data_IF_404174535307
#
_entry.id   IF_404174535307
#
_cell.length_a   1.000
_cell.length_b   1.000
_cell.length_c   1.000
_cell.angle_alpha   90.00
_cell.angle_beta   90.00
_cell.angle_gamma   90.00
#
_symmetry.space_group_name_H-M   'P 1'
#
loop_
_entity.id
_entity.type
_entity.pdbx_description
1 polymer ?
#
# COMPACT_ATOMS: atom_id res chain seq x y z
N UNK A 1 20.53 -17.19 -1.94
CA UNK A 1 19.92 -15.98 -2.65
C UNK A 1 18.82 -15.33 -1.28
N UNK A 2 19.58 -14.38 -1.21
CA UNK A 2 19.01 -13.56 0.57
C UNK A 2 18.91 -11.91 0.33
N UNK A 3 18.81 -11.28 -1.19
CA UNK A 3 19.20 -9.68 -1.18
C UNK A 3 17.74 -8.73 -1.01
N UNK A 4 16.40 -9.76 -1.69
CA UNK A 4 15.56 -8.83 -1.85
C UNK A 4 14.21 -8.56 -0.74
N UNK A 5 14.56 -9.52 -0.04
CA UNK A 5 13.90 -9.35 1.34
C UNK A 5 14.18 -8.38 2.30
N UNK A 6 15.25 -7.62 2.16
CA UNK A 6 15.59 -5.75 2.79
C UNK A 6 15.10 -5.06 2.06
N UNK A 7 15.33 -4.88 1.27
CA UNK A 7 14.60 -3.39 0.01
C UNK A 7 13.40 -2.90 0.63
N UNK A 8 12.74 -4.00 0.87
CA UNK A 8 10.88 -3.46 1.08
C UNK A 8 10.92 -3.32 2.20
N UNK A 9 11.55 -3.72 3.22
CA UNK A 9 11.62 -3.54 4.99
C UNK A 9 12.38 -2.14 4.89
N UNK A 10 13.31 -1.47 4.33
CA UNK A 10 13.87 -0.68 4.55
C UNK A 10 13.17 0.26 4.09
N UNK A 11 12.89 0.20 2.73
CA UNK A 11 12.34 1.57 1.68
C UNK A 11 10.32 1.25 1.30
N UNK A 12 10.01 2.34 2.08
CA UNK A 12 8.81 2.47 1.43
C UNK A 12 8.11 3.64 1.50
N UNK A 13 6.83 3.46 0.52
CA UNK A 13 5.74 4.12 -0.22
C UNK A 13 5.30 5.38 1.09
N UNK A 14 4.91 6.77 0.41
CA UNK A 14 4.64 7.81 1.50
C UNK A 14 2.81 6.96 2.37
N UNK A 15 2.39 5.94 1.21
CA UNK A 15 1.08 5.46 1.45
C UNK A 15 1.50 4.08 2.79
N UNK A 16 2.41 3.53 2.86
CA UNK A 16 2.49 2.34 3.89
C UNK A 16 3.30 2.98 5.10
N UNK A 17 3.77 4.42 5.18
CA UNK A 17 4.58 4.71 6.35
C UNK A 17 2.95 5.69 7.03
N UNK A 18 2.50 6.10 5.83
CA UNK A 18 1.18 7.16 6.41
C UNK A 18 0.55 5.90 7.22
N UNK A 19 0.04 4.29 6.62
CA UNK A 19 -1.24 3.82 7.50
C UNK A 19 -0.05 3.12 8.67
N UNK A 20 1.35 3.31 8.98
CA UNK A 20 2.03 3.06 10.53
C UNK A 20 1.74 4.10 11.43
N UNK A 21 1.61 5.52 10.92
CA UNK A 21 1.30 6.65 11.28
C UNK A 21 -0.36 7.00 11.41
N UNK A 22 -1.15 6.07 11.25
CA UNK A 22 -2.70 6.55 11.41
C UNK A 22 -3.11 7.92 10.71
N UNK A 23 -2.58 7.45 9.58
CA UNK A 23 -3.15 8.75 8.45
C UNK A 23 -2.77 8.11 6.82
N UNK A 24 -3.60 9.47 6.22
CA UNK A 24 -3.61 8.82 4.54
C UNK A 24 -2.06 9.36 4.15
N UNK A 25 -1.25 9.20 2.85
CA UNK A 25 -0.65 9.02 2.20
C UNK A 25 -0.43 10.66 1.72
N UNK A 26 -1.22 11.63 1.63
CA UNK A 26 -1.68 12.76 1.27
C UNK A 26 -1.17 13.90 2.84
N UNK A 27 -1.95 13.45 3.78
CA UNK A 27 -1.34 13.66 5.37
C UNK A 27 0.21 13.35 5.92
N UNK A 28 0.54 12.05 5.45
CA UNK A 28 1.48 11.96 5.50
C UNK A 28 2.99 12.90 4.74
N UNK A 29 2.29 13.29 3.77
CA UNK A 29 3.28 13.88 3.09
C UNK A 29 3.16 14.94 3.42
N UNK A 30 1.88 15.87 3.96
CA UNK A 30 2.11 17.08 4.26
C UNK A 30 2.99 17.24 5.61
N UNK A 31 2.95 15.98 6.74
CA UNK A 31 3.81 15.79 7.84
C UNK A 31 5.55 16.07 7.31
N UNK A 32 5.56 15.15 6.20
CA UNK A 32 7.04 15.44 5.52
C UNK A 32 7.14 17.09 4.99
N UNK A 33 6.36 17.68 4.92
CA UNK A 33 7.00 19.02 4.28
C UNK A 33 6.94 20.30 5.48
N UNK A 34 5.78 19.82 6.51
CA UNK A 34 5.40 20.45 8.35
C UNK A 34 7.11 20.26 8.86
N UNK A 35 7.89 19.16 8.67
CA UNK A 35 8.96 18.81 9.08
C UNK A 35 10.26 18.62 8.88
N UNK A 36 10.30 19.31 6.96
CA UNK A 36 11.25 19.35 6.07
C UNK A 36 12.27 18.88 5.77
N UNK A 37 11.23 17.54 5.85
CA UNK A 37 12.06 16.36 4.66
C UNK A 37 11.93 16.78 3.61
N UNK A 38 10.42 17.65 3.50
CA UNK A 38 9.97 17.30 1.75
C UNK A 38 9.45 19.10 1.48
N UNK A 39 9.55 19.47 0.14
CA UNK A 39 9.03 20.94 -0.15
C UNK A 39 7.94 20.70 -0.82
N UNK A 40 7.01 21.84 -1.01
CA UNK A 40 6.37 22.66 -1.24
C UNK A 40 5.75 22.19 -2.72
N UNK A 41 6.40 21.49 -3.10
CA UNK A 41 6.47 20.83 -4.45
C UNK A 41 6.50 19.65 -4.89
N UNK A 42 6.41 19.00 -3.36
CA UNK A 42 6.71 17.41 -2.98
C UNK A 42 7.75 16.90 -3.76
N UNK A 43 8.79 17.70 -3.35
CA UNK A 43 10.14 17.11 -3.87
C UNK A 43 11.06 16.95 -2.31
N UNK A 44 11.90 15.75 -2.60
CA UNK A 44 12.33 15.38 -1.40
C UNK A 44 13.30 17.07 -0.89
N UNK A 45 13.39 17.22 0.67
CA UNK A 45 14.42 18.66 0.61
C UNK A 45 16.08 18.18 0.68
N UNK A 46 16.50 19.15 0.67
CA UNK A 46 18.42 19.05 1.06
C UNK A 46 18.69 18.61 2.38
N UNK A 47 17.58 18.65 3.30
CA UNK A 47 18.00 17.81 4.43
C UNK A 47 17.24 16.60 4.29
N UNK A 48 16.81 15.93 3.42
CA UNK A 48 16.51 14.99 3.04
C UNK A 48 17.53 13.74 2.48
N UNK A 49 17.82 14.61 1.52
CA UNK A 49 18.81 13.94 0.61
C UNK A 49 20.51 13.63 1.42
N UNK A 50 20.82 14.69 2.55
CA UNK A 50 21.77 14.98 3.16
C UNK A 50 21.93 13.85 4.65
N UNK A 51 20.24 13.46 4.96
CA UNK A 51 20.16 12.28 5.85
C UNK A 51 19.86 10.89 5.69
N UNK A 52 20.18 10.75 3.76
CA UNK A 52 19.85 9.63 3.38
C UNK A 52 18.53 9.00 3.49
N UNK A 53 17.42 9.80 3.87
CA UNK A 53 15.84 9.61 4.18
C UNK A 53 15.20 9.29 2.82
N UNK A 54 15.84 8.92 1.59
CA UNK A 54 14.87 8.85 0.35
C UNK A 54 15.70 8.53 -0.98
N UNK A 55 14.80 7.62 -1.55
CA UNK A 55 15.52 6.72 -3.00
C UNK A 55 14.55 7.02 -4.06
N UNK A 56 15.25 7.72 -5.35
CA UNK A 56 14.53 8.13 -6.13
C UNK A 56 14.48 6.88 -7.09
N UNK A 57 13.25 6.24 -7.34
CA UNK A 57 13.37 5.33 -8.09
C UNK A 57 12.73 6.11 -9.78
N UNK A 58 13.60 6.07 -10.83
CA UNK A 58 12.71 6.14 -12.27
C UNK A 58 13.03 5.11 -13.21
N UNK A 59 11.48 4.70 -13.01
CA UNK A 59 11.00 3.52 -14.21
C UNK A 59 11.05 3.86 -15.52
N UNK A 60 11.72 2.56 -16.22
CA UNK A 60 11.88 2.62 -17.86
C UNK A 60 10.66 3.50 -18.51
N UNK A 61 9.66 3.37 -17.46
CA UNK A 61 8.16 3.71 -17.97
C UNK A 61 7.27 4.32 -17.24
N UNK A 62 7.21 5.79 -17.13
CA UNK A 62 6.29 6.55 -16.33
C UNK A 62 6.93 7.29 -15.68
N UNK A 63 6.21 7.90 -14.86
CA UNK A 63 6.98 9.58 -14.00
C UNK A 63 8.10 8.65 -12.60
N UNK A 64 8.89 9.07 -12.52
CA UNK A 64 9.56 8.78 -11.27
C UNK A 64 9.08 8.92 -9.87
N UNK A 65 9.58 8.10 -9.15
CA UNK A 65 8.85 7.96 -7.42
C UNK A 65 9.61 8.12 -6.41
N UNK A 66 9.47 8.43 -5.19
CA UNK A 66 10.41 8.39 -4.17
C UNK A 66 9.79 7.20 -3.01
N UNK A 67 10.59 6.50 -2.87
CA UNK A 67 10.76 5.76 -1.37
C UNK A 67 11.51 6.68 -0.22
N UNK A 68 10.91 6.31 0.78
CA UNK A 68 11.29 6.73 2.11
C UNK A 68 11.85 5.68 3.17
N UNK A 69 13.00 5.80 3.60
CA UNK A 69 13.93 4.80 4.59
C UNK A 69 13.06 5.31 5.64
N UNK A 70 12.18 3.55 5.86
CA UNK A 70 11.70 3.17 6.59
C UNK A 70 11.95 3.70 8.32
N UNK A 71 12.73 3.27 8.79
CA UNK A 71 13.68 3.45 10.14
C UNK A 71 13.79 5.28 10.64
N UNK A 72 14.66 5.55 9.76
CA UNK A 72 15.35 7.03 9.97
C UNK A 72 13.76 7.78 9.62
N UNK A 73 12.96 7.48 8.47
CA UNK A 73 11.93 8.48 8.75
C UNK A 73 10.83 8.82 9.88
N UNK A 74 10.94 7.43 10.47
CA UNK A 74 9.32 7.24 11.62
C UNK A 74 10.77 8.04 13.28
N UNK A 75 11.75 7.55 13.12
CA UNK A 75 12.36 8.00 13.94
C UNK A 75 12.36 9.49 14.27
N UNK A 76 12.96 10.09 12.95
CA UNK A 76 12.61 11.66 12.85
C UNK A 76 11.45 12.43 13.30
N UNK A 77 10.29 11.92 12.45
CA UNK A 77 8.84 12.13 13.11
C UNK A 77 8.51 11.81 14.27
N UNK A 78 8.82 10.87 15.08
CA UNK A 78 8.66 10.47 16.40
C UNK A 78 9.61 11.64 17.07
N UNK A 79 10.97 11.42 17.00
CA UNK A 79 11.57 12.47 17.92
C UNK A 79 11.31 14.32 17.20
N UNK A 80 10.48 14.40 16.35
CA UNK A 80 9.40 15.55 16.22
C UNK A 80 7.98 16.07 17.11
N UNK A 81 7.89 14.95 17.90
CA UNK A 81 6.87 14.71 18.50
C UNK A 81 5.33 14.29 17.74
N UNK A 82 5.64 13.31 16.68
CA UNK A 82 4.56 12.87 16.09
C UNK A 82 4.18 11.77 16.39
N UNK A 83 3.09 11.53 16.57
CA UNK A 83 2.55 10.16 17.21
C UNK A 83 2.47 8.99 16.05
N UNK A 84 2.79 7.70 16.67
CA UNK A 84 2.59 6.61 15.62
C UNK A 84 1.61 5.54 16.41
N UNK A 85 0.38 5.88 15.50
CA UNK A 85 -0.82 5.08 16.12
C UNK A 85 -1.40 4.48 15.39
N UNK A 86 -0.66 4.25 14.11
CA UNK A 86 -1.34 3.77 12.92
C UNK A 86 -1.24 2.27 13.14
N UNK A 87 -0.95 1.20 12.16
CA UNK A 87 -0.73 0.39 12.08
C UNK A 87 0.77 -0.38 12.10
N UNK A 88 0.72 -1.92 12.46
CA UNK A 88 1.97 -2.75 12.20
C UNK A 88 2.31 -2.35 10.56
N UNK A 89 3.63 -2.17 10.27
CA UNK A 89 3.73 -2.23 8.97
C UNK A 89 3.82 -3.46 8.68
N UNK A 90 3.85 -4.94 9.39
CA UNK A 90 3.26 -5.80 8.21
C UNK A 90 2.07 -6.29 7.84
N UNK A 91 1.14 -5.11 8.63
CA UNK A 91 -0.54 -4.56 8.66
C UNK A 91 -0.23 -4.01 7.49
N UNK A 92 -0.11 -2.89 7.77
CA UNK A 92 0.46 -2.00 6.36
C UNK A 92 1.14 -2.32 4.84
N UNK A 93 1.81 -3.35 5.25
CA UNK A 93 1.97 -4.35 3.79
C UNK A 93 0.89 -4.78 3.26
N UNK A 94 0.06 -5.92 4.12
CA UNK A 94 -1.36 -6.13 3.90
C UNK A 94 -2.32 -5.84 3.58
N UNK A 95 -2.44 -4.24 4.23
CA UNK A 95 -3.80 -3.57 3.68
C UNK A 95 -2.98 -2.88 2.28
N UNK A 96 -1.76 -3.14 1.89
CA UNK A 96 -1.53 -2.93 0.19
C UNK A 96 -1.83 -3.81 -1.01
N UNK A 97 -1.14 -4.61 -0.30
CA UNK A 97 -1.79 -6.19 -1.17
C UNK A 97 -2.90 -6.33 -1.20
N UNK A 98 -3.81 -6.24 -0.23
CA UNK A 98 -5.58 -6.46 -0.27
C UNK A 98 -5.83 -5.38 -0.73
N UNK A 99 -5.64 -4.13 -1.29
CA UNK A 99 -5.85 -3.04 -2.39
C UNK A 99 -5.82 -2.95 -3.73
N UNK A 100 -4.38 -3.58 -4.04
CA UNK A 100 -4.22 -4.37 -5.25
C UNK A 100 -4.95 -5.49 -5.89
N UNK A 101 -5.14 -6.20 -4.70
CA UNK A 101 -6.19 -8.07 -5.25
C UNK A 101 -7.16 -7.50 -5.21
N UNK A 102 -8.12 -5.96 -4.31
CA UNK A 102 -9.46 -5.61 -4.78
C UNK A 102 -9.34 -5.04 -5.78
N UNK A 103 -8.50 -4.33 -6.69
CA UNK A 103 -8.67 -3.87 -7.77
C UNK A 103 -8.74 -4.83 -8.71
N UNK A 104 -7.83 -5.80 -8.68
CA UNK A 104 -7.62 -6.86 -9.90
C UNK A 104 -8.96 -7.58 -9.62
N UNK A 105 -9.33 -7.90 -8.44
CA UNK A 105 -11.15 -8.50 -8.23
C UNK A 105 -12.13 -7.58 -9.10
N UNK A 106 -12.22 -6.25 -9.31
CA UNK A 106 -13.30 -5.29 -9.76
C UNK A 106 -12.62 -6.07 -10.87
N UNK A 107 -11.78 -5.95 -11.69
CA UNK A 107 -11.41 -6.30 -13.45
C UNK A 107 -11.72 -7.70 -13.49
N UNK A 108 -12.05 -8.57 -13.15
CA UNK A 108 -12.42 -10.23 -13.10
C UNK A 108 -13.78 -9.88 -12.88
N UNK A 109 -14.26 -9.18 -11.99
CA UNK A 109 -16.00 -9.00 -11.74
C UNK A 109 -16.46 -8.04 -13.10
N UNK A 110 -15.76 -7.75 -13.45
CA UNK A 110 -16.59 -7.17 -15.01
C UNK A 110 -16.27 -7.84 -16.07
N UNK A 111 -15.25 -8.99 -16.32
CA UNK A 111 -15.17 -9.56 -17.11
C UNK A 111 -16.33 -10.50 -17.06
N UNK A 112 -16.44 -11.00 -16.00
CA UNK A 112 -17.73 -12.14 -15.64
C UNK A 112 -19.02 -11.92 -15.78
N UNK A 113 -19.54 -10.28 -15.64
CA UNK A 113 -20.89 -9.50 -15.72
C UNK A 113 -21.26 -9.60 -17.11
N UNK A 114 -19.55 -9.49 -18.44
CA UNK A 114 -19.78 -9.43 -19.70
C UNK A 114 -19.61 -10.72 -19.86
N UNK A 115 -20.27 -12.47 -19.47
CA UNK A 115 -20.19 -13.38 -19.64
C UNK A 115 -18.93 -14.45 -20.15
N UNK A 116 -17.60 -13.36 -19.58
CA UNK A 116 -16.54 -14.10 -19.76
C UNK A 116 -16.16 -15.35 -18.45
N UNK A 117 -15.09 -16.65 -19.45
CA UNK A 117 -15.03 -17.56 -18.44
C UNK A 117 -13.40 -17.01 -17.54
N UNK A 118 -13.36 -16.68 -18.36
CA UNK A 118 -11.52 -15.82 -18.26
C UNK A 118 -11.86 -14.44 -16.43
N UNK A 119 -13.16 -14.17 -16.07
CA UNK A 119 -13.76 -13.90 -15.16
C UNK A 119 -13.75 -14.36 -14.07
N UNK A 120 -14.99 -15.57 -14.00
CA UNK A 120 -14.59 -17.19 -13.20
C UNK A 120 -13.37 -16.90 -13.02
N UNK A 121 -12.49 -17.31 -13.47
CA UNK A 121 -11.54 -18.27 -13.34
C UNK A 121 -10.09 -17.40 -12.55
N UNK A 122 -9.88 -16.07 -12.96
CA UNK A 122 -9.16 -14.98 -12.21
C UNK A 122 -10.13 -15.17 -10.66
N UNK A 123 -10.96 -15.04 -10.31
CA UNK A 123 -11.79 -14.83 -9.30
C UNK A 123 -11.50 -15.86 -8.43
N UNK A 124 -11.16 -17.35 -9.04
CA UNK A 124 -11.12 -18.21 -8.59
C UNK A 124 -9.39 -18.33 -7.92
N UNK A 125 -8.96 -17.80 -9.05
CA UNK A 125 -7.44 -17.93 -8.52
C UNK A 125 -6.75 -17.54 -7.33
N UNK A 126 -7.98 -16.12 -7.45
CA UNK A 126 -7.63 -14.97 -6.41
C UNK A 126 -8.18 -15.44 -4.84
N UNK A 127 -8.62 -16.67 -4.60
CA UNK A 127 -9.72 -17.22 -3.25
C UNK A 127 -8.36 -17.42 -2.43
N UNK A 128 -7.27 -18.11 -2.81
CA UNK A 128 -6.07 -18.17 -1.81
C UNK A 128 -5.49 -16.84 -1.34
N UNK A 129 -5.34 -16.05 -2.31
CA UNK A 129 -4.51 -14.48 -1.74
C UNK A 129 -5.55 -13.81 -1.06
N UNK A 130 -7.10 -14.11 -1.30
CA UNK A 130 -7.74 -13.06 -0.08
C UNK A 130 -7.61 -14.13 1.21
N UNK A 131 -7.49 -15.30 1.47
CA UNK A 131 -7.35 -15.73 2.59
C UNK A 131 -6.08 -15.28 2.77
N UNK A 132 -4.91 -15.12 2.84
CA UNK A 132 -3.95 -14.58 2.93
C UNK A 132 -3.81 -13.53 3.41
N UNK A 133 -4.47 -12.37 3.13
CA UNK A 133 -4.45 -11.39 3.30
C UNK A 133 -5.49 -10.75 4.75
N UNK A 134 -6.46 -11.50 4.45
CA UNK A 134 -7.69 -11.84 5.35
C UNK A 134 -8.66 -11.16 4.55
N UNK A 135 -9.99 -11.99 4.86
CA UNK A 135 -11.31 -11.62 4.35
C UNK A 135 -12.01 -10.42 4.52
N UNK A 136 -12.02 -9.86 6.25
CA UNK A 136 -12.70 -8.72 6.42
C UNK A 136 -11.39 -7.65 5.76
N UNK A 137 -10.11 -7.48 5.72
CA UNK A 137 -9.28 -6.44 5.48
C UNK A 137 -9.42 -6.28 3.65
N UNK A 138 -9.92 -7.45 3.00
CA UNK A 138 -10.41 -7.76 1.54
C UNK A 138 -11.65 -6.73 1.10
N UNK A 139 -12.70 -6.84 1.96
CA UNK A 139 -13.33 -6.31 2.30
C UNK A 139 -13.99 -4.74 2.12
N UNK A 140 -12.47 -4.18 3.19
CA UNK A 140 -12.34 -3.03 3.15
C UNK A 140 -11.70 -2.65 2.16
N UNK A 141 -10.97 -3.36 1.26
CA UNK A 141 -10.19 -2.85 0.28
C UNK A 141 -10.85 -2.46 -0.56
N UNK A 142 -12.11 -3.42 -0.98
CA UNK A 142 -12.84 -3.12 -1.98
C UNK A 142 -14.07 -2.10 -1.69
N UNK A 143 -14.48 -1.45 -1.17
CA UNK A 143 -15.05 -0.50 -0.55
C UNK A 143 -14.15 0.60 -0.81
N UNK A 144 -13.18 0.89 -0.53
CA UNK A 144 -12.20 1.54 -0.59
C UNK A 144 -11.36 1.91 -1.61
N UNK A 145 -11.80 1.08 -3.18
CA UNK A 145 -11.72 1.07 -4.29
C UNK A 145 -13.05 1.43 -5.14
N UNK A 146 -14.37 1.60 -4.86
CA UNK A 146 -15.27 1.72 -5.07
C UNK A 146 -16.62 1.05 -5.59
N UNK A 147 -16.29 -0.46 -5.07
CA UNK A 147 -16.97 -1.30 -5.61
C UNK A 147 -18.22 -1.21 -4.63
N UNK A 148 -19.58 -1.56 -5.28
CA UNK A 148 -20.78 -1.01 -4.09
C UNK A 148 -21.58 -2.21 -4.26
N UNK A 149 -21.28 -3.42 -4.58
CA UNK A 149 -22.03 -4.69 -4.24
C UNK A 149 -21.95 -5.05 -2.54
N UNK A 150 -22.28 -6.55 -2.35
CA UNK A 150 -22.80 -6.76 -1.11
C UNK A 150 -21.30 -7.38 -0.69
N UNK A 151 -21.11 -7.80 0.50
CA UNK A 151 -19.35 -8.06 0.90
C UNK A 151 -19.50 -9.63 0.39
N UNK A 152 -18.11 -9.69 0.43
CA UNK A 152 -17.76 -11.07 -0.42
C UNK A 152 -17.25 -11.99 0.62
N UNK A 153 -17.80 -13.37 0.13
CA UNK A 153 -18.05 -14.21 1.22
C UNK A 153 -17.25 -15.65 0.51
N UNK A 154 -16.17 -16.51 0.83
CA UNK A 154 -15.63 -17.59 0.27
C UNK A 154 -15.89 -19.10 0.64
N UNK A 155 -17.57 -18.85 1.21
CA UNK A 155 -18.35 -19.72 1.39
C UNK A 155 -18.13 -20.93 0.16
N UNK A 156 -18.75 -20.17 -0.78
CA UNK A 156 -18.81 -21.18 -2.43
C UNK A 156 -17.70 -21.19 -3.30
N UNK A 157 -16.59 -21.17 -2.42
CA UNK A 157 -15.09 -21.55 -2.95
C UNK A 157 -14.41 -22.29 -1.69
N UNK A 158 -15.34 -22.99 -0.89
CA UNK A 158 -14.48 -23.63 -0.17
C UNK A 158 -15.23 -25.41 -0.35
N UNK A 159 -14.40 -25.68 -1.41
CA UNK A 159 -14.10 -27.21 -1.65
C UNK A 159 -14.23 -27.21 -3.51
N UNK A 160 -12.39 -27.20 -3.10
CA UNK A 160 -11.75 -27.78 -4.91
C UNK A 160 -10.05 -28.40 -4.00
#
# INVERSE_FOLDING_TARGET
MAKKNNFRKTWKTLTELGQEFGVSAIKFGSLLKQYGLREQDGEPSQMAKEGGFFEKITPSEGKPYYLWHRQKTSDYLISQGVPKEGISAKDAEKMTEARKLARSYMEALKLDDEGSKLGYMMISEMVDDIKKVGLERFNQALKSVGYKGEEITLEHWSDS
#
